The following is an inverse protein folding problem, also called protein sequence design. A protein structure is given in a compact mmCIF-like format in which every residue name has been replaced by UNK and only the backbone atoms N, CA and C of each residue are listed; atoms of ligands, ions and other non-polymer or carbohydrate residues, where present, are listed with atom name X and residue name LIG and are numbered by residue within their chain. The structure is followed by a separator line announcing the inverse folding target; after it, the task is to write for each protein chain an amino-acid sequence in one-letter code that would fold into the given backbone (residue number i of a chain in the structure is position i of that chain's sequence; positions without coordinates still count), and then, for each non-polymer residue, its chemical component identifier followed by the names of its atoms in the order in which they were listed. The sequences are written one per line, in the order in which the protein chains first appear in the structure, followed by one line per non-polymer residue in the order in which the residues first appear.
data_IF_517578679035
#
_entry.id   IF_517578679035
#
_cell.length_a   1.000
_cell.length_b   1.000
_cell.length_c   1.000
_cell.angle_alpha   90.00
_cell.angle_beta   90.00
_cell.angle_gamma   90.00
#
_symmetry.space_group_name_H-M   'P 1'
#
loop_
_entity.id
_entity.type
_entity.pdbx_description
1 polymer ?
#
# COMPACT_ATOMS: atom_id res chain seq x y z
N UNK A 1 13.07 -12.08 -12.68
CA UNK A 1 12.61 -10.70 -11.52
C UNK A 1 11.28 -11.12 -11.52
N UNK A 2 10.84 -11.78 -12.51
CA UNK A 2 9.17 -12.17 -12.47
C UNK A 2 9.20 -12.64 -11.19
N UNK A 3 9.69 -13.93 -10.91
CA UNK A 3 9.84 -14.50 -9.76
C UNK A 3 9.89 -13.98 -8.15
N UNK A 4 10.43 -12.77 -8.24
CA UNK A 4 10.66 -11.99 -6.90
C UNK A 4 9.24 -11.05 -7.05
N UNK A 5 8.49 -10.67 -8.28
CA UNK A 5 7.18 -10.20 -8.04
C UNK A 5 6.13 -10.60 -7.46
N UNK A 6 6.29 -12.20 -7.53
CA UNK A 6 5.42 -12.94 -7.26
C UNK A 6 4.63 -13.73 -8.64
N UNK A 7 5.03 -13.41 -9.77
CA UNK A 7 4.53 -13.73 -11.01
C UNK A 7 5.13 -15.30 -11.31
N UNK A 8 3.97 -16.23 -11.96
CA UNK A 8 4.45 -17.05 -12.95
C UNK A 8 5.74 -17.05 -13.83
N UNK A 9 6.34 -17.76 -14.03
CA UNK A 9 7.80 -17.49 -14.96
C UNK A 9 7.11 -18.11 -16.23
N UNK A 10 7.65 -17.14 -17.57
CA UNK A 10 6.91 -17.19 -19.08
C UNK A 10 7.64 -19.23 -19.03
N UNK A 11 6.43 -19.89 -19.82
CA UNK A 11 7.46 -21.26 -19.95
C UNK A 11 7.87 -21.04 -21.14
N UNK A 12 9.37 -21.71 -21.43
CA UNK A 12 10.27 -21.25 -22.51
C UNK A 12 9.86 -21.95 -23.77
N UNK A 13 9.10 -22.57 -23.82
CA UNK A 13 8.96 -22.94 -24.87
C UNK A 13 7.73 -21.70 -25.99
N UNK A 14 7.14 -20.78 -24.92
CA UNK A 14 6.02 -20.05 -24.97
C UNK A 14 7.45 -18.91 -25.43
N UNK A 15 8.11 -18.88 -24.90
CA UNK A 15 9.78 -17.74 -25.53
C UNK A 15 10.33 -18.19 -26.48
N UNK A 16 9.82 -19.43 -26.46
CA UNK A 16 10.98 -19.50 -28.00
C UNK A 16 9.93 -19.83 -29.82
N UNK A 17 8.48 -20.10 -29.04
CA UNK A 17 7.77 -19.84 -30.15
C UNK A 17 7.53 -18.06 -30.48
N UNK A 18 7.46 -17.22 -29.96
CA UNK A 18 6.63 -15.71 -30.00
C UNK A 18 5.70 -15.64 -30.01
N UNK A 19 4.82 -14.86 -30.12
CA UNK A 19 2.95 -14.39 -30.12
C UNK A 19 3.55 -14.42 -31.67
N UNK A 20 2.64 -14.88 -32.48
CA UNK A 20 2.69 -15.03 -34.17
C UNK A 20 2.72 -12.89 -34.76
N UNK A 21 3.57 -13.06 -35.79
CA UNK A 21 3.65 -12.27 -36.54
C UNK A 21 3.03 -12.40 -37.84
N UNK A 22 2.45 -11.37 -38.77
CA UNK A 22 2.25 -11.78 -40.12
C UNK A 22 3.72 -12.16 -40.83
N UNK A 23 3.52 -13.14 -41.53
CA UNK A 23 4.72 -13.14 -42.87
C UNK A 23 4.46 -12.14 -43.62
N UNK A 24 5.84 -10.77 -43.53
CA UNK A 24 5.58 -10.08 -44.77
C UNK A 24 5.70 -10.88 -45.99
N UNK A 25 4.80 -10.25 -47.05
CA UNK A 25 5.31 -10.72 -48.26
C UNK A 25 6.63 -10.54 -49.01
N UNK A 26 7.56 -11.15 -49.02
CA UNK A 26 8.55 -11.24 -49.37
C UNK A 26 9.27 -11.04 -50.77
N UNK A 27 7.89 -11.44 -51.50
CA UNK A 27 7.85 -11.39 -52.94
C UNK A 27 8.59 -10.16 -53.50
N UNK A 28 9.22 -9.13 -53.33
CA UNK A 28 9.40 -8.02 -54.45
C UNK A 28 11.13 -8.19 -54.42
N UNK A 29 11.99 -8.69 -53.93
CA UNK A 29 13.11 -8.08 -53.85
C UNK A 29 14.21 -8.77 -54.28
N UNK A 30 13.76 -10.55 -54.47
CA UNK A 30 14.32 -11.84 -53.99
C UNK A 30 14.79 -12.15 -56.11
N UNK A 31 14.06 -11.77 -56.69
CA UNK A 31 13.88 -11.96 -58.45
C UNK A 31 15.49 -11.77 -59.19
N UNK A 32 16.33 -10.91 -58.34
CA UNK A 32 17.53 -10.80 -59.24
C UNK A 32 18.74 -11.10 -58.36
N UNK A 33 19.08 -11.57 -57.31
CA UNK A 33 19.76 -12.10 -56.69
C UNK A 33 20.54 -13.58 -56.57
N UNK A 34 22.00 -13.73 -56.66
CA UNK A 34 22.51 -15.56 -56.99
C UNK A 34 21.90 -16.18 -55.50
N UNK A 35 21.59 -17.35 -56.55
CA UNK A 35 20.78 -18.49 -55.13
C UNK A 35 21.30 -18.44 -53.65
N UNK A 36 22.48 -18.22 -53.72
CA UNK A 36 23.57 -18.41 -52.48
C UNK A 36 23.17 -17.35 -51.29
N UNK A 37 23.43 -15.60 -51.99
CA UNK A 37 22.73 -14.69 -51.55
C UNK A 37 21.27 -14.58 -51.05
N UNK A 38 20.60 -15.02 -51.34
CA UNK A 38 18.87 -15.73 -51.63
C UNK A 38 18.47 -16.41 -49.99
N UNK A 39 19.43 -17.34 -50.47
CA UNK A 39 19.71 -18.16 -49.07
C UNK A 39 19.60 -17.50 -47.97
N UNK A 40 20.87 -16.84 -47.64
CA UNK A 40 21.25 -15.99 -46.76
C UNK A 40 20.42 -14.96 -46.16
N UNK A 41 19.75 -14.35 -47.11
CA UNK A 41 18.93 -12.95 -47.09
C UNK A 41 17.89 -14.14 -45.83
N UNK A 42 17.05 -14.94 -46.50
CA UNK A 42 15.87 -15.82 -45.97
C UNK A 42 16.46 -16.11 -44.68
N UNK A 43 17.44 -16.56 -44.50
CA UNK A 43 17.88 -16.81 -42.62
C UNK A 43 17.99 -15.83 -41.91
N UNK A 44 18.10 -14.20 -42.78
CA UNK A 44 18.32 -13.57 -41.58
C UNK A 44 16.94 -12.52 -41.21
N UNK A 45 15.73 -12.61 -42.63
CA UNK A 45 14.88 -12.47 -42.58
C UNK A 45 13.97 -13.12 -41.50
N UNK A 46 14.21 -14.65 -41.27
CA UNK A 46 13.79 -15.12 -39.98
C UNK A 46 14.07 -14.49 -38.74
N UNK A 47 15.83 -15.11 -38.93
CA UNK A 47 16.10 -14.24 -37.35
C UNK A 47 15.92 -12.77 -37.26
N UNK A 48 15.29 -12.22 -37.94
CA UNK A 48 15.03 -10.72 -37.37
C UNK A 48 13.50 -10.85 -37.19
N UNK A 49 12.65 -11.62 -37.43
CA UNK A 49 11.32 -11.50 -37.22
C UNK A 49 11.36 -12.33 -35.99
N UNK A 50 12.30 -13.43 -35.34
CA UNK A 50 12.37 -14.39 -33.93
C UNK A 50 12.71 -13.32 -33.11
N UNK A 51 13.99 -12.34 -33.59
CA UNK A 51 14.15 -11.36 -32.41
C UNK A 51 12.99 -10.45 -32.02
N UNK A 52 12.69 -10.10 -33.42
CA UNK A 52 11.56 -9.05 -32.84
C UNK A 52 9.76 -9.74 -32.10
N UNK A 53 10.27 -11.06 -32.15
CA UNK A 53 9.13 -11.96 -31.29
C UNK A 53 9.58 -11.74 -29.85
N UNK A 54 10.97 -12.07 -30.15
CA UNK A 54 11.49 -12.31 -28.51
C UNK A 54 12.11 -10.78 -27.85
N UNK A 55 11.78 -9.65 -28.47
CA UNK A 55 11.79 -8.93 -28.03
C UNK A 55 10.38 -8.01 -27.57
N UNK A 56 9.04 -8.30 -28.32
CA UNK A 56 8.08 -8.22 -27.99
C UNK A 56 7.25 -8.81 -26.86
N UNK A 57 7.60 -9.92 -26.51
CA UNK A 57 7.61 -10.73 -25.30
C UNK A 57 7.93 -10.57 -24.37
N UNK A 58 9.00 -10.07 -24.10
CA UNK A 58 9.94 -9.72 -23.04
C UNK A 58 9.48 -8.04 -22.90
N UNK A 59 9.03 -7.18 -23.34
CA UNK A 59 8.78 -5.88 -23.56
C UNK A 59 7.07 -6.44 -22.67
N UNK A 60 5.95 -7.46 -23.36
CA UNK A 60 5.17 -7.37 -22.61
C UNK A 60 5.15 -8.17 -20.89
N UNK A 61 6.17 -8.80 -20.84
CA UNK A 61 6.96 -9.00 -19.54
C UNK A 61 6.65 -8.34 -18.92
N UNK A 62 7.68 -7.22 -19.22
CA UNK A 62 8.32 -6.41 -18.54
C UNK A 62 7.28 -4.93 -17.60
N UNK A 63 6.27 -4.57 -18.86
CA UNK A 63 5.20 -3.97 -18.63
C UNK A 63 4.30 -4.84 -17.44
N UNK A 64 3.82 -5.81 -17.31
CA UNK A 64 3.48 -7.09 -16.54
C UNK A 64 3.94 -6.54 -15.35
N UNK A 65 5.26 -6.81 -15.12
CA UNK A 65 6.09 -6.65 -13.70
C UNK A 65 5.98 -5.60 -13.58
N UNK A 66 5.98 -4.22 -14.62
CA UNK A 66 6.06 -2.86 -13.43
C UNK A 66 4.78 -2.72 -12.92
N UNK A 67 3.56 -3.01 -14.28
CA UNK A 67 2.21 -2.73 -13.12
C UNK A 67 1.85 -4.04 -11.63
N UNK A 68 2.63 -4.81 -11.85
CA UNK A 68 2.53 -5.68 -10.53
C UNK A 68 3.01 -5.10 -9.58
N UNK A 69 4.01 -4.43 -9.91
CA UNK A 69 5.12 -3.60 -8.85
C UNK A 69 4.49 -2.10 -8.00
N UNK A 70 3.65 -1.25 -8.99
CA UNK A 70 3.31 -0.32 -8.98
C UNK A 70 1.93 -0.42 -8.02
N UNK A 71 1.14 -1.56 -8.32
CA UNK A 71 -0.29 -2.47 -7.46
C UNK A 71 0.15 -2.60 -5.89
N UNK A 72 1.48 -3.53 -5.90
CA UNK A 72 1.79 -3.82 -4.68
C UNK A 72 2.40 -2.44 -4.04
N UNK A 73 3.27 -1.83 -4.10
CA UNK A 73 3.70 -0.02 -3.54
C UNK A 73 2.37 0.25 -3.32
N UNK A 74 1.38 0.86 -4.39
CA UNK A 74 -0.15 0.95 -3.83
C UNK A 74 -0.50 0.67 -2.41
N UNK A 75 -0.70 -0.73 -2.64
CA UNK A 75 -1.13 -1.75 -1.63
C UNK A 75 -0.46 -1.06 -0.01
N UNK A 76 0.63 -1.62 -0.16
CA UNK A 76 1.79 -1.60 1.22
C UNK A 76 1.76 -0.08 1.52
N UNK A 77 1.45 1.20 0.47
CA UNK A 77 1.39 2.33 1.52
C UNK A 77 0.51 2.70 2.08
N UNK A 78 -0.89 1.87 1.99
CA UNK A 78 -2.18 2.08 2.77
C UNK A 78 -1.95 1.27 3.76
N UNK A 79 -1.33 0.11 4.09
CA UNK A 79 -1.15 -0.62 5.23
C UNK A 79 -0.75 0.18 6.52
N UNK A 80 -1.58 0.61 7.97
CA UNK A 80 -0.93 1.43 9.09
C UNK A 80 0.02 0.52 9.45
N UNK A 81 1.13 0.90 9.25
CA UNK A 81 2.90 0.11 9.50
C UNK A 81 3.65 1.12 10.43
N UNK A 82 3.67 1.96 10.51
CA UNK A 82 4.36 2.91 11.56
C UNK A 82 3.88 3.86 13.04
N UNK A 83 3.87 3.80 13.59
CA UNK A 83 3.65 4.06 15.44
C UNK A 83 3.37 5.57 15.06
N UNK A 84 2.08 5.81 15.40
CA UNK A 84 1.65 7.07 15.30
C UNK A 84 2.14 8.49 16.08
N UNK A 85 2.72 8.22 17.12
CA UNK A 85 3.50 8.92 18.20
C UNK A 85 5.05 8.49 18.56
N UNK A 86 5.96 9.56 18.55
CA UNK A 86 7.17 8.85 18.79
C UNK A 86 7.18 9.05 20.15
N UNK A 87 8.09 7.89 21.15
CA UNK A 87 8.59 7.84 22.27
C UNK A 87 7.54 7.15 22.95
N UNK A 88 6.76 7.38 24.30
CA UNK A 88 5.73 7.02 25.23
C UNK A 88 5.78 5.42 25.53
N UNK A 89 5.07 5.26 26.29
CA UNK A 89 4.69 4.00 27.24
C UNK A 89 3.53 3.12 26.78
N UNK A 90 3.18 2.29 26.00
CA UNK A 90 2.14 1.50 26.09
C UNK A 90 1.42 0.94 27.14
N UNK A 91 0.36 1.54 27.30
CA UNK A 91 -0.21 1.56 28.46
C UNK A 91 -1.72 0.47 28.46
N UNK A 92 -2.48 0.93 28.14
CA UNK A 92 -3.74 0.02 27.95
C UNK A 92 -3.75 -1.09 26.35
N UNK A 93 -3.60 -1.86 26.85
CA UNK A 93 -3.77 -2.89 25.27
C UNK A 93 -5.23 -3.04 25.00
N UNK A 94 -5.35 -3.73 23.64
CA UNK A 94 -6.25 -4.23 22.93
C UNK A 94 -6.82 -5.09 23.51
N UNK A 95 -7.98 -5.36 23.42
CA UNK A 95 -8.79 -6.16 23.86
C UNK A 95 -9.99 -6.46 25.16
N UNK A 96 -10.17 -7.44 25.72
CA UNK A 96 -11.27 -7.02 26.97
C UNK A 96 -10.30 -6.86 28.27
N UNK A 97 -11.03 -5.33 28.92
CA UNK A 97 -10.62 -5.47 30.06
C UNK A 97 -11.26 -4.38 31.01
N UNK A 98 -11.04 -3.98 32.50
CA UNK A 98 -12.17 -3.24 32.98
C UNK A 98 -12.02 -2.08 32.47
N UNK A 99 -12.87 -1.15 32.40
CA UNK A 99 -12.62 0.22 31.91
C UNK A 99 -12.26 1.00 33.21
N UNK A 100 -11.38 1.64 33.09
CA UNK A 100 -10.54 2.51 34.68
C UNK A 100 -11.43 3.73 35.37
N UNK A 101 -12.65 4.04 34.20
CA UNK A 101 -13.47 5.13 35.09
C UNK A 101 -14.83 3.99 36.00
N UNK A 102 -15.09 3.68 35.12
CA UNK A 102 -16.40 2.87 36.13
C UNK A 102 -16.32 1.20 36.30
N UNK A 103 -15.15 0.50 36.10
CA UNK A 103 -14.57 -0.65 36.16
C UNK A 103 -15.33 -1.89 35.71
N UNK A 104 -16.19 -1.35 34.81
CA UNK A 104 -17.31 -2.10 33.82
C UNK A 104 -16.39 -3.06 32.81
N UNK A 105 -15.92 -4.31 32.62
CA UNK A 105 -15.40 -5.26 31.56
C UNK A 105 -15.96 -5.09 30.29
N UNK A 106 -14.81 -4.01 29.97
CA UNK A 106 -15.53 -3.82 28.56
C UNK A 106 -14.22 -4.10 27.25
N UNK A 107 -14.86 -4.34 25.48
CA UNK A 107 -13.84 -4.19 24.95
C UNK A 107 -13.11 -3.28 24.28
N UNK A 108 -11.31 -2.83 24.66
CA UNK A 108 -10.89 -2.32 24.12
C UNK A 108 -10.72 -2.45 22.85
N UNK A 109 -11.10 -1.49 21.45
CA UNK A 109 -10.86 -1.32 20.31
C UNK A 109 -9.84 -0.92 19.61
N UNK A 110 -8.47 -0.53 20.54
CA UNK A 110 -6.92 0.35 20.42
C UNK A 110 -6.33 0.18 21.75
N UNK A 111 -4.76 0.51 21.18
CA UNK A 111 -4.28 0.75 21.98
C UNK A 111 -4.14 2.37 22.89
N UNK A 112 -3.39 2.03 23.88
CA UNK A 112 -3.34 3.71 24.76
C UNK A 112 -2.22 3.71 24.52
N UNK A 113 -1.50 4.67 24.56
CA UNK A 113 -0.29 5.35 24.42
C UNK A 113 0.16 6.51 25.12
N UNK A 114 0.58 6.16 26.91
CA UNK A 114 0.71 7.44 27.16
C UNK A 114 1.99 8.09 26.94
N UNK A 115 1.71 9.44 26.42
CA UNK A 115 2.38 10.41 26.15
C UNK A 115 2.32 11.90 26.23
N UNK A 116 2.93 13.05 26.70
CA UNK A 116 2.49 14.41 26.83
C UNK A 116 1.59 14.86 26.04
N UNK A 117 0.89 15.93 26.97
CA UNK A 117 -0.22 16.39 25.75
C UNK A 117 0.78 17.60 25.14
N UNK A 118 0.18 17.32 23.73
CA UNK A 118 0.96 18.25 22.77
C UNK A 118 1.62 17.25 22.01
N UNK A 119 2.16 16.26 22.16
CA UNK A 119 3.16 15.29 21.42
C UNK A 119 2.44 15.08 20.07
N UNK A 120 3.66 15.36 19.02
CA UNK A 120 3.07 14.89 17.56
C UNK A 120 2.50 14.06 17.37
N UNK A 121 1.64 13.38 15.95
CA UNK A 121 0.72 12.33 16.04
C UNK A 121 0.95 12.44 14.04
N UNK A 122 1.50 11.41 13.95
CA UNK A 122 1.94 11.24 12.17
C UNK A 122 0.67 10.06 11.72
N UNK A 123 0.49 10.67 10.35
CA UNK A 123 -0.28 9.77 9.73
C UNK A 123 0.70 8.10 9.32
N UNK A 124 -0.15 6.87 10.08
CA UNK A 124 0.59 5.96 9.80
C UNK A 124 0.54 4.91 8.57
N UNK A 125 0.04 5.53 7.21
CA UNK A 125 -0.52 5.30 6.11
C UNK A 125 -0.65 6.09 5.65
N UNK A 126 -0.78 6.50 4.33
CA UNK A 126 -1.32 7.35 3.06
C UNK A 126 -2.73 7.17 2.97
N UNK A 127 -3.55 8.25 3.12
CA UNK A 127 -4.95 7.97 3.34
C UNK A 127 -6.00 9.22 3.14
N UNK A 128 -6.89 9.30 3.39
CA UNK A 128 -8.27 10.82 3.28
C UNK A 128 -8.55 10.92 4.62
N UNK A 129 -8.36 12.64 5.41
CA UNK A 129 -9.28 12.17 6.54
C UNK A 129 -11.48 12.33 6.30
N UNK A 130 -11.61 11.71 7.31
CA UNK A 130 -12.74 11.18 6.91
C UNK A 130 -13.55 11.89 7.95
N UNK A 131 -12.71 12.20 9.39
CA UNK A 131 -13.11 12.76 10.93
C UNK A 131 -12.44 13.96 10.92
N UNK A 132 -12.11 14.87 11.96
CA UNK A 132 -11.31 15.95 12.42
C UNK A 132 -12.09 16.80 13.45
N UNK A 133 -12.81 16.41 14.28
CA UNK A 133 -13.75 16.80 14.70
C UNK A 133 -13.95 16.43 16.05
N UNK A 134 -14.73 16.90 17.20
CA UNK A 134 -15.18 16.38 18.10
C UNK A 134 -16.37 15.64 18.59
N UNK A 135 -15.98 14.36 19.39
CA UNK A 135 -17.21 13.92 19.61
C UNK A 135 -16.84 12.95 21.21
N UNK A 136 -18.17 12.97 21.78
CA UNK A 136 -18.46 12.49 23.12
C UNK A 136 -17.26 11.20 24.01
N UNK A 137 -17.42 10.18 23.69
CA UNK A 137 -16.30 9.35 24.34
C UNK A 137 -14.90 9.49 23.60
N UNK A 138 -14.96 9.65 22.93
CA UNK A 138 -13.31 10.12 21.66
C UNK A 138 -12.63 11.56 21.81
N UNK A 139 -13.02 12.49 22.23
CA UNK A 139 -12.92 13.48 22.81
C UNK A 139 -12.98 14.21 20.99
N UNK A 140 -11.99 14.88 21.06
CA UNK A 140 -11.06 15.46 19.65
C UNK A 140 -10.52 14.23 19.04
N UNK A 141 -11.26 13.52 17.89
CA UNK A 141 -10.80 12.52 16.80
C UNK A 141 -10.72 12.77 15.70
N UNK A 142 -9.44 12.20 14.59
CA UNK A 142 -9.35 12.25 13.42
C UNK A 142 -9.52 10.58 13.46
N UNK A 143 -10.44 9.98 12.30
CA UNK A 143 -10.61 9.23 11.40
C UNK A 143 -9.96 9.43 10.52
N UNK A 144 -8.73 8.39 9.62
CA UNK A 144 -8.47 8.23 8.25
C UNK A 144 -9.14 7.15 7.77
N UNK A 145 -9.33 7.18 6.54
CA UNK A 145 -9.69 5.96 5.48
C UNK A 145 -8.12 5.85 4.58
N UNK A 146 -7.18 4.88 4.59
CA UNK A 146 -6.39 4.59 3.86
C UNK A 146 -6.44 3.51 2.56
N UNK A 147 -7.83 3.32 2.22
CA UNK A 147 -8.47 2.60 1.32
C UNK A 147 -7.72 0.63 1.56
N UNK A 148 -8.14 -0.54 0.50
CA UNK A 148 -7.92 -1.80 0.96
C UNK A 148 -8.20 -2.51 2.27
N UNK A 149 -9.25 -1.47 2.47
CA UNK A 149 -10.33 -1.85 3.57
C UNK A 149 -9.70 -1.19 4.80
N UNK A 150 -8.36 -0.94 5.16
CA UNK A 150 -7.70 0.22 6.31
C UNK A 150 -8.53 1.09 6.54
N UNK A 151 -8.47 1.87 8.19
CA UNK A 151 -8.89 2.67 8.88
C UNK A 151 -8.48 2.69 9.79
N UNK A 152 -8.04 4.12 10.46
CA UNK A 152 -7.52 4.13 11.39
C UNK A 152 -8.38 5.67 12.39
N UNK A 153 -8.00 5.58 13.74
CA UNK A 153 -8.70 6.20 14.77
C UNK A 153 -7.89 6.67 15.70
N UNK A 154 -7.51 8.32 15.61
CA UNK A 154 -6.85 8.81 16.87
C UNK A 154 -7.57 9.52 17.55
N UNK A 155 -7.93 9.20 18.98
CA UNK A 155 -8.68 10.02 19.96
C UNK A 155 -7.58 11.06 21.18
N UNK A 156 -8.71 11.69 21.85
CA UNK A 156 -8.15 12.71 22.97
C UNK A 156 -7.42 13.43 22.74
N UNK A 157 -7.08 14.08 21.38
CA UNK A 157 -6.47 15.05 20.52
C UNK A 157 -6.52 16.74 21.78
N UNK A 158 -5.54 17.32 21.74
CA UNK A 158 -5.52 18.83 22.08
C UNK A 158 -5.56 19.61 20.83
N UNK A 159 -5.13 19.39 19.67
CA UNK A 159 -5.51 20.10 17.95
C UNK A 159 -5.20 19.04 17.08
N UNK A 160 -6.33 19.63 16.06
CA UNK A 160 -5.90 19.06 15.03
C UNK A 160 -4.96 20.30 13.63
N UNK A 161 -4.25 19.44 12.94
CA UNK A 161 -3.67 20.28 11.94
C UNK A 161 -4.18 19.35 10.62
N UNK A 162 -5.08 18.80 10.73
CA UNK A 162 -5.80 18.46 9.30
C UNK A 162 -7.15 18.95 9.36
N UNK A 163 -7.70 18.77 8.26
CA UNK A 163 -9.23 18.36 7.85
C UNK A 163 -9.64 17.56 7.09
N UNK A 164 -11.36 17.30 7.43
CA UNK A 164 -11.83 16.60 6.36
C UNK A 164 -11.69 16.55 5.24
N UNK A 165 -11.74 15.80 4.27
CA UNK A 165 -11.60 15.25 2.89
C UNK A 165 -10.08 15.63 2.35
N UNK A 166 -9.01 16.11 3.49
CA UNK A 166 -7.47 15.90 3.05
C UNK A 166 -6.99 14.74 2.87
N UNK A 167 -6.22 15.01 1.94
CA UNK A 167 -5.02 13.76 1.67
C UNK A 167 -4.36 13.95 2.48
N UNK A 168 -3.26 12.81 3.04
CA UNK A 168 -2.24 12.50 4.04
C UNK A 168 -1.42 11.72 3.51
N UNK A 169 -0.02 11.34 3.70
CA UNK A 169 1.11 10.68 3.41
C UNK A 169 1.18 10.48 4.34
N UNK A 170 1.80 8.85 4.36
CA UNK A 170 2.26 7.76 5.29
C UNK A 170 3.92 9.28 5.83
N UNK A 171 3.65 9.57 7.75
CA UNK A 171 4.52 10.43 8.14
C UNK A 171 3.96 12.04 8.03
N UNK A 172 2.66 12.45 7.62
CA UNK A 172 2.36 13.81 7.76
C UNK A 172 1.89 13.80 9.20
N UNK A 173 2.14 15.07 9.81
CA UNK A 173 1.57 15.62 11.08
C UNK A 173 0.29 15.66 10.80
N UNK A 174 -0.58 14.78 11.65
CA UNK A 174 -1.84 15.44 11.48
C UNK A 174 -2.54 15.84 12.64
N UNK A 175 -2.15 15.92 14.01
CA UNK A 175 -2.50 16.79 14.94
C UNK A 175 -1.26 16.41 16.47
N UNK A 176 -2.06 17.14 17.37
CA UNK A 176 -1.61 16.12 18.93
C UNK A 176 -2.56 15.81 19.52
N UNK A 177 -1.78 15.26 20.70
CA UNK A 177 -2.42 13.91 21.48
C UNK A 177 -2.58 15.25 22.81
N UNK A 178 -3.61 14.66 23.65
CA UNK A 178 -4.16 15.59 25.21
C UNK A 178 -5.10 15.06 25.90
N UNK A 179 -6.14 15.29 26.47
CA UNK A 179 -6.36 14.30 27.02
C UNK A 179 -8.38 14.82 26.92
N UNK A 180 -8.21 14.92 26.21
CA UNK A 180 -10.42 15.35 25.79
C UNK A 180 -11.21 13.80 25.76
N UNK A 181 -12.58 14.39 26.02
CA UNK A 181 -13.60 13.33 26.17
C UNK A 181 -13.59 12.73 27.04
N UNK A 182 -13.53 11.10 27.27
CA UNK A 182 -13.57 10.15 27.97
C UNK A 182 -12.15 9.76 28.40
N UNK A 183 -11.42 10.25 29.02
CA UNK A 183 -9.64 9.90 29.37
C UNK A 183 -9.68 10.80 30.61
N UNK A 184 -8.40 9.64 31.85
CA UNK A 184 -8.32 10.08 32.80
C UNK A 184 -6.99 11.17 32.79
N UNK A 185 -6.20 10.64 31.82
CA UNK A 185 -4.67 11.19 31.93
C UNK A 185 -4.18 11.21 30.56
N UNK A 186 -3.53 12.46 30.17
CA UNK A 186 -3.09 12.38 28.88
C UNK A 186 -2.29 11.63 28.17
N UNK A 187 -3.09 10.83 26.95
CA UNK A 187 -2.44 9.40 26.08
C UNK A 187 -3.27 9.81 24.37
N UNK A 188 -2.12 8.82 24.19
CA UNK A 188 -3.24 8.91 22.37
C UNK A 188 -4.35 7.32 22.45
N UNK A 189 -4.91 7.94 22.36
CA UNK A 189 -6.09 6.22 21.57
C UNK A 189 -6.11 5.77 20.14
N UNK A 190 -5.29 5.16 19.72
CA UNK A 190 -5.20 4.34 18.97
C UNK A 190 -5.77 3.01 18.59
N UNK A 191 -6.71 3.29 17.40
CA UNK A 191 -7.82 2.17 16.83
C UNK A 191 -6.94 1.77 15.04
N UNK A 192 -6.77 0.66 14.77
CA UNK A 192 -6.49 0.28 13.62
C UNK A 192 -8.28 -0.49 13.16
N UNK A 193 -8.89 -0.21 11.78
CA UNK A 193 -9.62 -1.13 11.70
C UNK A 193 -9.03 -1.89 9.97
N UNK A 194 -9.59 -3.22 9.77
CA UNK A 194 -9.87 -3.91 8.54
C UNK A 194 -11.08 -4.50 8.33
N UNK A 195 -11.81 -3.55 7.31
CA UNK A 195 -12.88 -3.86 6.72
C UNK A 195 -13.78 -3.46 7.98
N UNK A 196 -13.54 -2.56 8.78
CA UNK A 196 -14.25 -1.81 9.90
C UNK A 196 -14.79 -2.65 10.88
N UNK A 197 -13.94 -4.38 11.17
CA UNK A 197 -13.33 -4.78 12.19
C UNK A 197 -11.90 -4.44 12.98
N UNK A 198 -11.84 -3.99 14.40
CA UNK A 198 -10.93 -3.46 14.75
C UNK A 198 -9.99 -4.50 15.04
N UNK A 199 -8.74 -4.04 14.97
CA UNK A 199 -7.69 -5.11 14.82
C UNK A 199 -6.42 -4.78 15.78
N UNK A 200 -5.77 -5.71 16.52
CA UNK A 200 -4.58 -4.93 17.55
C UNK A 200 -3.60 -4.21 16.97
N UNK A 201 -3.34 -3.13 17.48
CA UNK A 201 -2.48 -2.25 16.98
C UNK A 201 -0.64 -2.36 16.52
N UNK A 202 -0.64 -3.30 17.82
CA UNK A 202 0.88 -4.25 17.94
C UNK A 202 1.71 -4.67 17.19
N UNK A 203 0.32 -5.45 16.25
CA UNK A 203 0.52 -6.59 15.02
C UNK A 203 0.99 -5.58 13.73
N UNK A 204 0.97 -4.34 13.38
CA UNK A 204 0.96 -3.33 12.82
C UNK A 204 2.37 -2.28 12.68
N UNK A 205 3.04 -2.36 14.11
CA UNK A 205 4.15 -1.76 14.59
C UNK A 205 5.65 -2.71 13.62
N UNK A 206 6.50 -2.44 12.81
CA UNK A 206 7.50 -2.75 12.31
C UNK A 206 8.75 -1.47 12.55
#
# INVERSE_FOLDING_TARGET
IRTYAGMPEIDQDIRKLGIGGRALDSKSFSDNLAPAVNKELSILELDVERLSREINLELTSYESIYEKVQEDISRISKIPSIRPVEGGYLNSSYGYRNDPIDNVRRFHQGQDITVPTGTPIYAPADGIIKRAYYVGGFGNHIKINHGSGYSTIFAHLSKFKVKYGQKVKRGDLIGFTGNTGRSTAPHLHYEIHYYGAPQNPLDYFF
#
